data_IF_309937585928
#
_entry.id   IF_309937585928
#
_cell.length_a   1.000
_cell.length_b   1.000
_cell.length_c   1.000
_cell.angle_alpha   90.00
_cell.angle_beta   90.00
_cell.angle_gamma   90.00
#
_symmetry.space_group_name_H-M   'P 1'
#
loop_
_entity.id
_entity.type
_entity.pdbx_description
1 polymer ?
#
# COMPACT_ATOMS: atom_id res chain seq x y z
N UNK A 1 19.95 -8.54 -7.39
CA UNK A 1 18.71 -8.13 -6.37
C UNK A 1 18.98 -6.95 -5.64
N UNK A 2 18.67 -6.20 -5.85
CA UNK A 2 18.64 -5.05 -4.98
C UNK A 2 18.82 -5.27 -3.33
N UNK A 3 19.69 -4.39 -2.94
CA UNK A 3 19.86 -4.17 -1.40
C UNK A 3 18.74 -3.60 -0.93
N UNK A 4 18.41 -3.65 0.19
CA UNK A 4 17.48 -2.52 0.88
C UNK A 4 17.70 -1.24 0.64
N UNK A 5 18.81 -0.86 0.85
CA UNK A 5 19.77 1.03 0.82
C UNK A 5 19.48 1.04 -0.77
N UNK A 6 19.84 0.42 -1.71
CA UNK A 6 19.21 0.91 -3.05
C UNK A 6 18.28 0.80 -3.52
N UNK A 7 17.22 0.23 -2.25
CA UNK A 7 15.66 0.54 -2.72
C UNK A 7 15.36 1.96 -2.71
N UNK A 8 15.59 2.01 -1.16
CA UNK A 8 15.58 3.37 -0.50
C UNK A 8 16.52 4.44 -1.09
N UNK A 9 17.49 3.89 -1.55
CA UNK A 9 17.93 5.68 -2.58
C UNK A 9 17.39 5.52 -4.41
N UNK A 10 16.46 4.49 -4.58
CA UNK A 10 16.13 4.56 -6.11
C UNK A 10 14.59 5.41 -5.22
N UNK A 11 13.99 5.12 -4.61
CA UNK A 11 12.84 5.88 -4.28
C UNK A 11 13.11 7.16 -3.73
N UNK A 12 14.05 7.59 -3.13
CA UNK A 12 14.51 8.72 -2.51
C UNK A 12 14.50 9.73 -4.09
N UNK A 13 14.64 8.97 -5.21
CA UNK A 13 15.03 9.76 -6.63
C UNK A 13 13.89 9.87 -7.04
N UNK A 14 12.84 8.95 -7.19
CA UNK A 14 11.53 9.07 -7.81
C UNK A 14 9.73 9.63 -6.76
N UNK A 15 10.14 9.64 -5.66
CA UNK A 15 9.00 10.26 -4.78
C UNK A 15 9.63 11.88 -4.57
N UNK A 16 8.59 12.23 -4.08
CA UNK A 16 9.02 13.53 -3.14
C UNK A 16 9.07 13.13 -1.82
N UNK A 17 10.00 14.03 -1.14
CA UNK A 17 10.17 13.89 0.36
C UNK A 17 9.66 13.30 0.92
N UNK A 18 7.83 14.18 0.95
CA UNK A 18 6.46 13.67 1.45
C UNK A 18 6.58 12.32 1.37
N UNK A 19 6.32 12.21 0.07
CA UNK A 19 5.97 10.65 -0.14
C UNK A 19 7.02 9.49 0.31
N UNK A 20 7.88 9.96 0.08
CA UNK A 20 9.20 9.05 0.79
C UNK A 20 9.62 8.83 2.01
N UNK A 21 9.40 9.42 2.92
CA UNK A 21 8.90 9.54 4.21
C UNK A 21 7.82 8.81 4.37
N UNK A 22 6.70 8.95 4.26
CA UNK A 22 5.43 8.25 4.10
C UNK A 22 5.82 6.28 4.00
N UNK A 23 6.24 6.07 2.81
CA UNK A 23 6.79 4.93 2.44
C UNK A 23 7.65 4.53 3.54
N UNK A 24 8.45 4.77 4.05
CA UNK A 24 9.18 4.94 5.22
C UNK A 24 8.55 4.25 6.31
N UNK A 25 7.79 5.14 6.71
CA UNK A 25 6.75 5.07 7.66
C UNK A 25 6.06 3.86 7.84
N UNK A 26 5.31 3.83 6.70
CA UNK A 26 4.19 2.55 6.08
C UNK A 26 5.20 1.65 6.44
N UNK A 27 6.71 1.12 5.79
CA UNK A 27 7.12 0.41 6.27
C UNK A 27 7.82 -0.03 7.38
N UNK A 28 7.80 0.56 8.48
CA UNK A 28 8.42 0.51 9.88
C UNK A 28 7.25 0.03 10.51
N UNK A 29 5.79 0.76 10.27
CA UNK A 29 4.49 0.00 11.13
C UNK A 29 4.30 -1.31 10.07
N UNK A 30 4.30 -1.70 8.49
CA UNK A 30 4.00 -2.94 8.47
C UNK A 30 5.13 -3.99 9.36
N UNK A 31 6.18 -3.87 9.63
CA UNK A 31 7.04 -4.67 10.23
C UNK A 31 6.48 -4.68 11.62
N UNK A 32 6.34 -3.88 12.23
CA UNK A 32 5.53 -4.09 13.61
C UNK A 32 4.70 -4.79 14.10
N UNK A 33 3.41 -4.77 12.73
CA UNK A 33 2.21 -5.39 12.96
C UNK A 33 2.53 -6.85 12.29
N UNK A 34 3.65 -7.64 11.41
CA UNK A 34 3.94 -8.29 10.80
C UNK A 34 4.26 -9.23 11.72
N UNK A 35 5.55 -8.78 12.93
CA UNK A 35 5.88 -9.26 13.93
C UNK A 35 4.99 -9.33 14.80
N UNK A 36 4.01 -9.18 15.26
CA UNK A 36 2.94 -9.32 15.80
C UNK A 36 1.74 -10.27 15.35
N UNK A 37 1.43 -10.63 13.87
CA UNK A 37 0.55 -11.18 13.76
C UNK A 37 1.24 -12.34 13.25
N UNK A 38 2.40 -12.63 13.31
CA UNK A 38 3.12 -14.24 12.71
C UNK A 38 3.13 -14.05 10.92
N UNK A 39 3.24 -12.76 10.56
CA UNK A 39 3.75 -12.64 9.15
C UNK A 39 5.07 -12.18 9.20
N UNK A 40 6.16 -12.79 8.31
CA UNK A 40 7.60 -12.36 7.98
C UNK A 40 7.63 -10.91 8.09
N UNK A 41 8.21 -10.31 8.83
CA UNK A 41 8.42 -8.39 9.32
C UNK A 41 9.05 -8.35 7.97
N UNK A 42 10.49 -8.69 7.84
CA UNK A 42 11.08 -8.44 6.08
C UNK A 42 10.22 -8.05 5.11
N UNK A 43 9.68 -9.16 4.65
CA UNK A 43 8.83 -9.24 3.68
C UNK A 43 7.73 -7.92 3.66
N UNK A 44 7.07 -7.74 4.83
CA UNK A 44 5.98 -6.85 5.28
C UNK A 44 6.95 -5.34 5.06
N UNK A 45 8.08 -5.31 5.60
CA UNK A 45 8.92 -3.85 5.46
C UNK A 45 9.19 -3.54 4.17
N UNK A 46 9.42 -4.54 3.20
CA UNK A 46 10.03 -4.58 1.82
C UNK A 46 8.33 -3.84 1.18
N UNK A 47 7.48 -4.53 1.33
CA UNK A 47 6.37 -4.56 0.71
C UNK A 47 5.37 -2.96 0.86
N UNK A 48 5.66 -2.19 2.44
CA UNK A 48 5.48 -1.36 2.87
C UNK A 48 6.35 -0.16 1.46
N UNK A 49 7.92 -0.10 2.04
CA UNK A 49 8.55 0.53 1.59
C UNK A 49 8.19 0.41 0.00
N UNK A 50 7.48 -0.23 -0.40
CA UNK A 50 7.32 -0.21 -2.33
C UNK A 50 6.02 0.21 -2.66
N UNK A 51 5.05 0.14 -1.52
CA UNK A 51 3.64 0.35 -1.90
C UNK A 51 2.99 1.29 -3.25
N UNK A 52 3.57 2.68 -2.46
CA UNK A 52 3.07 3.61 -3.39
C UNK A 52 4.34 4.21 -4.30
N UNK A 53 5.17 3.39 -5.12
CA UNK A 53 6.00 3.38 -5.78
C UNK A 53 5.79 4.05 -6.88
N UNK A 54 4.51 3.68 -7.58
CA UNK A 54 4.13 4.63 -8.54
C UNK A 54 3.26 5.69 -7.93
N UNK A 55 2.91 5.73 -7.10
CA UNK A 55 1.57 7.12 -6.66
C UNK A 55 2.10 8.13 -7.34
N UNK A 56 3.75 8.47 -7.59
CA UNK A 56 3.53 10.00 -8.32
C UNK A 56 4.18 10.04 -9.79
N UNK A 57 4.01 8.75 -10.01
CA UNK A 57 4.17 8.60 -11.78
C UNK A 57 2.80 9.40 -12.40
N UNK A 58 3.59 9.57 -13.61
CA UNK A 58 2.62 10.86 -14.83
C UNK A 58 1.43 9.83 -15.14
N UNK A 59 -0.13 9.62 -14.70
CA UNK A 59 -1.17 9.04 -15.40
C UNK A 59 -1.09 8.30 -16.54
N UNK A 60 -0.03 8.93 -17.82
CA UNK A 60 0.28 7.86 -18.70
C UNK A 60 0.96 6.89 -18.25
N UNK A 61 2.13 6.65 -17.49
CA UNK A 61 3.19 5.68 -17.32
C UNK A 61 1.57 4.62 -16.68
N UNK A 62 1.43 5.13 -15.38
CA UNK A 62 0.07 4.30 -14.52
C UNK A 62 -0.32 3.88 -15.17
N UNK A 63 -0.73 4.61 -16.63
CA UNK A 63 -2.08 3.60 -17.31
C UNK A 63 -0.93 2.51 -18.18
N UNK A 64 0.11 2.71 -19.25
CA UNK A 64 0.66 1.79 -19.43
C UNK A 64 1.36 0.87 -18.31
N UNK A 65 2.09 1.00 -17.33
CA UNK A 65 2.13 -0.24 -16.71
C UNK A 65 1.26 -1.53 -16.22
N UNK A 66 -0.44 -0.21 -15.86
CA UNK A 66 -1.40 -1.26 -15.71
C UNK A 66 -1.91 -1.97 -16.83
N UNK A 67 -2.01 -1.33 -17.72
CA UNK A 67 -2.53 -2.39 -19.12
C UNK A 67 -1.18 -3.66 -19.24
N UNK A 68 -0.12 -3.48 -19.08
CA UNK A 68 1.37 -4.18 -19.42
C UNK A 68 0.88 -5.31 -18.38
N UNK A 69 0.24 -4.98 -16.89
CA UNK A 69 0.19 -6.00 -16.01
C UNK A 69 -0.38 -7.17 -16.38
N UNK A 70 -1.52 -7.05 -17.72
CA UNK A 70 -2.50 -8.26 -17.65
C UNK A 70 -3.40 -8.78 -16.42
N UNK A 71 -3.04 -8.09 -14.90
CA UNK A 71 -4.32 -8.33 -13.89
C UNK A 71 -5.30 -7.97 -14.52
N UNK A 72 -6.19 -8.97 -14.36
CA UNK A 72 -7.73 -8.66 -13.90
C UNK A 72 -8.01 -7.00 -13.04
N UNK A 73 -8.36 -6.02 -14.06
CA UNK A 73 -8.53 -4.41 -13.28
C UNK A 73 -10.27 -4.77 -13.04
N UNK A 74 -10.54 -4.32 -12.20
CA UNK A 74 -12.23 -4.04 -12.08
C UNK A 74 -12.65 -2.66 -12.83
N UNK A 75 -14.29 -2.75 -13.13
CA UNK A 75 -14.61 -1.59 -13.68
C UNK A 75 -14.22 -0.12 -12.87
N UNK A 76 -14.48 -0.53 -11.45
CA UNK A 76 -13.90 0.75 -10.64
C UNK A 76 -12.52 1.13 -10.79
N UNK A 77 -11.65 0.31 -10.95
CA UNK A 77 -10.57 0.90 -11.00
C UNK A 77 -10.44 1.71 -12.19
N UNK A 78 -11.03 0.90 -13.15
CA UNK A 78 -10.60 2.11 -14.58
C UNK A 78 -11.05 3.04 -14.48
N UNK A 79 -12.05 2.92 -13.73
CA UNK A 79 -12.65 4.76 -13.69
C UNK A 79 -12.21 5.55 -13.10
N UNK A 80 -11.31 5.17 -12.16
CA UNK A 80 -10.80 5.64 -10.65
C UNK A 80 -9.23 5.89 -10.92
N UNK A 81 -8.40 6.84 -11.40
CA UNK A 81 -6.87 7.24 -11.61
C UNK A 81 -6.68 7.38 -10.59
N UNK A 82 -7.03 7.24 -9.17
CA UNK A 82 -6.36 7.44 -7.86
C UNK A 82 -5.78 6.04 -7.48
N UNK A 83 -6.97 5.23 -8.29
CA UNK A 83 -6.23 3.33 -7.84
C UNK A 83 -5.23 2.76 -8.45
N UNK A 84 -4.81 3.24 -9.92
CA UNK A 84 -4.16 2.65 -10.83
C UNK A 84 -2.87 2.49 -10.16
N UNK A 85 -1.94 3.33 -9.38
CA UNK A 85 -0.61 2.99 -8.70
C UNK A 85 -0.70 1.49 -8.14
N UNK A 86 -1.62 1.26 -7.90
CA UNK A 86 -1.20 -0.02 -7.02
C UNK A 86 -1.38 -1.40 -7.85
N UNK A 87 -1.84 -1.24 -9.28
CA UNK A 87 -1.42 -2.40 -10.31
C UNK A 87 -0.36 -2.17 -10.83
N UNK A 88 -0.12 -0.12 -11.00
CA UNK A 88 1.09 -0.13 -11.80
C UNK A 88 2.30 -0.37 -10.72
N UNK A 89 2.28 -0.12 -9.98
CA UNK A 89 3.21 -0.62 -8.71
C UNK A 89 3.64 -2.09 -8.88
N UNK A 90 2.75 -2.97 -8.56
CA UNK A 90 2.80 -3.78 -8.76
C UNK A 90 3.55 -4.74 -9.65
N UNK A 91 3.10 -4.13 -11.04
CA UNK A 91 3.98 -4.55 -12.41
C UNK A 91 4.80 -3.85 -12.20
N UNK A 92 5.26 -2.53 -12.28
CA UNK A 92 6.79 -1.96 -11.62
C UNK A 92 7.79 -2.62 -10.79
N UNK A 93 7.15 -3.07 -9.93
CA UNK A 93 8.21 -4.14 -8.81
C UNK A 93 7.97 -5.06 -9.45
N UNK A 94 7.78 -6.15 -10.13
CA UNK A 94 8.07 -7.15 -11.20
C UNK A 94 8.40 -7.08 -12.41
N UNK A 95 8.68 -6.26 -12.90
CA UNK A 95 9.84 -5.76 -14.40
C UNK A 95 10.60 -4.83 -14.15
N UNK A 96 10.58 -4.11 -12.95
CA UNK A 96 12.10 -3.17 -13.60
C UNK A 96 12.69 -3.55 -12.18
N UNK A 97 12.37 -4.09 -11.20
CA UNK A 97 13.37 -4.00 -9.99
C UNK A 97 13.27 -6.16 -9.77
N UNK A 98 12.60 -6.78 -10.57
CA UNK A 98 13.22 -8.24 -10.23
C UNK A 98 12.57 -8.88 -9.21
N UNK A 99 11.31 -8.20 -8.65
CA UNK A 99 10.79 -8.83 -7.38
C UNK A 99 9.67 -9.72 -7.86
N UNK A 100 9.91 -10.93 -7.50
CA UNK A 100 8.97 -11.98 -8.37
C UNK A 100 8.17 -12.66 -7.33
N UNK A 101 8.09 -12.19 -5.76
CA UNK A 101 7.31 -12.95 -4.78
C UNK A 101 5.86 -12.17 -4.71
N UNK A 102 4.91 -13.27 -5.15
CA UNK A 102 3.87 -12.88 -5.18
C UNK A 102 2.96 -12.36 -4.19
N UNK A 103 3.28 -12.62 -3.03
CA UNK A 103 2.53 -11.94 -1.29
C UNK A 103 2.92 -10.29 -1.59
N UNK A 104 4.19 -9.82 -1.75
CA UNK A 104 4.73 -8.76 -1.93
C UNK A 104 3.74 -8.23 -3.21
N UNK A 105 3.99 -8.82 -4.12
CA UNK A 105 3.19 -8.57 -5.56
C UNK A 105 1.43 -7.69 -5.50
N UNK A 106 1.08 -8.82 -4.57
CA UNK A 106 -0.84 -8.89 -4.18
C UNK A 106 -0.80 -7.94 -3.09
N UNK A 107 0.50 -7.73 -2.13
CA UNK A 107 0.65 -6.63 -0.94
C UNK A 107 0.33 -5.17 -1.67
N UNK A 108 1.41 -4.66 -2.30
CA UNK A 108 0.94 -3.84 -3.35
C UNK A 108 0.04 -3.15 -4.07
N UNK A 109 -0.47 -4.75 -4.69
CA UNK A 109 -1.76 -4.69 -5.74
C UNK A 109 -3.07 -4.24 -5.38
N UNK A 110 -3.35 -4.13 -3.83
CA UNK A 110 -4.59 -4.06 -3.33
C UNK A 110 -4.03 -3.32 -2.12
N UNK A 111 -3.45 -2.84 -1.58
CA UNK A 111 -3.05 -1.74 -0.54
C UNK A 111 -4.04 -1.10 -0.89
N UNK A 112 -4.55 -0.07 -1.73
CA UNK A 112 -5.72 1.03 -1.64
C UNK A 112 -6.93 0.55 -1.35
N UNK A 113 -7.84 -0.39 -2.61
CA UNK A 113 -8.98 -1.03 -2.48
C UNK A 113 -9.59 -2.15 -1.67
N UNK A 114 -8.33 -3.39 -1.39
CA UNK A 114 -8.62 -4.55 -0.28
C UNK A 114 -8.92 -5.54 -1.82
N UNK A 115 -9.22 -6.76 -1.12
CA UNK A 115 -10.29 -7.38 -2.34
C UNK A 115 -10.88 -8.55 -0.94
N UNK A 116 -11.70 -9.56 -1.15
CA UNK A 116 -12.21 -10.71 -0.73
C UNK A 116 -10.68 -11.55 -0.55
N UNK A 117 -10.54 -12.14 0.48
CA UNK A 117 -9.72 -13.38 0.62
C UNK A 117 -8.29 -12.25 0.55
N UNK A 118 -7.96 -11.30 1.26
CA UNK A 118 -6.82 -11.04 1.47
C UNK A 118 -6.12 -11.90 2.13
N UNK A 119 -4.37 -12.08 1.93
CA UNK A 119 -3.54 -12.50 2.62
C UNK A 119 -3.22 -11.78 4.06
N UNK A 120 -2.50 -12.22 5.03
CA UNK A 120 -2.32 -11.45 6.32
C UNK A 120 -1.73 -10.39 5.72
N UNK A 121 -0.45 -10.71 4.62
CA UNK A 121 0.58 -9.30 4.45
C UNK A 121 -0.16 -8.68 3.62
N UNK A 122 -1.63 -8.93 2.79
CA UNK A 122 -1.72 -7.66 2.06
C UNK A 122 -2.90 -6.67 3.08
N UNK A 123 -3.64 -7.50 4.18
CA UNK A 123 -3.94 -7.02 5.42
C UNK A 123 -3.56 -6.21 6.01
N UNK A 124 -1.98 -6.55 6.30
CA UNK A 124 -0.80 -5.90 6.90
C UNK A 124 -0.60 -4.20 6.36
N UNK A 125 -0.41 -4.29 4.86
CA UNK A 125 -0.07 -3.27 4.14
C UNK A 125 -1.07 -2.51 4.35
N UNK A 126 -2.82 -2.94 4.10
CA UNK A 126 -3.77 -2.53 4.11
C UNK A 126 -3.76 -1.30 5.51
N UNK A 127 -3.58 -1.64 6.76
CA UNK A 127 -3.91 -1.58 7.46
C UNK A 127 -2.35 -0.51 7.45
N UNK A 128 -1.35 -0.81 8.11
CA UNK A 128 0.01 -0.16 8.52
C UNK A 128 -0.32 1.13 7.12
N UNK A 129 -0.52 1.44 5.50
CA UNK A 129 -0.68 2.54 4.84
C UNK A 129 -2.18 3.55 5.68
N UNK A 130 -2.88 3.05 6.13
CA UNK A 130 -4.02 3.40 6.96
C UNK A 130 -3.72 4.32 8.52
N UNK A 131 -2.93 3.99 8.90
CA UNK A 131 -2.73 3.97 10.46
C UNK A 131 -1.14 4.46 10.62
N UNK A 132 0.00 4.56 9.76
CA UNK A 132 1.38 5.17 9.78
C UNK A 132 1.66 6.64 10.30
N UNK A 133 2.47 6.57 11.25
CA UNK A 133 2.86 7.77 11.63
C UNK A 133 2.59 8.85 11.32
N UNK A 134 2.74 9.08 10.28
CA UNK A 134 2.54 10.40 9.30
C UNK A 134 0.97 10.81 9.05
N UNK A 135 0.06 9.74 9.31
CA UNK A 135 -1.59 9.99 9.08
C UNK A 135 -1.94 10.72 10.35
N UNK A 136 -2.91 11.87 9.28
CA UNK A 136 -3.59 12.26 10.68
C UNK A 136 -4.80 12.83 10.19
N UNK A 137 -6.08 11.79 10.60
CA UNK A 137 -7.61 12.06 10.26
C UNK A 137 -7.94 11.70 11.72
N UNK A 138 -9.38 12.26 11.72
CA UNK A 138 -10.19 12.20 13.14
C UNK A 138 -10.18 10.04 13.02
N UNK A 139 -9.89 10.29 14.08
CA UNK A 139 -10.20 9.04 14.87
C UNK A 139 -8.92 8.17 14.69
N UNK A 140 -7.66 8.09 14.03
CA UNK A 140 -6.35 7.71 13.22
C UNK A 140 -6.07 6.76 15.05
N UNK A 141 -6.09 7.52 15.72
CA UNK A 141 -5.37 7.11 17.56
C UNK A 141 -6.24 6.34 17.78
N UNK A 142 -7.54 6.07 17.52
CA UNK A 142 -8.37 5.09 17.62
C UNK A 142 -8.15 3.59 16.77
N UNK A 143 -8.19 3.92 15.96
CA UNK A 143 -7.66 2.78 14.82
C UNK A 143 -6.14 2.14 15.27
N UNK A 144 -5.72 3.10 15.38
CA UNK A 144 -3.95 2.59 15.58
C UNK A 144 -3.85 1.31 16.55
N UNK A 145 -4.87 1.71 17.83
CA UNK A 145 -5.07 0.99 19.17
C UNK A 145 -5.65 0.08 18.84
N UNK A 146 -7.08 0.19 18.07
CA UNK A 146 -7.58 -1.57 17.57
C UNK A 146 -6.78 -1.94 16.95
N UNK A 147 -5.82 -1.50 15.70
CA UNK A 147 -4.81 -2.76 15.22
C UNK A 147 -3.28 -3.21 15.80
N UNK A 148 -3.39 -2.94 17.29
CA UNK A 148 -2.63 -3.23 17.90
C UNK A 148 -3.49 -4.55 18.68
N UNK A 149 -4.14 -3.98 19.39
CA UNK A 149 -5.53 -4.76 19.85
C UNK A 149 -6.52 -6.07 19.20
N UNK A 150 -7.14 -5.98 18.57
CA UNK A 150 -7.93 -6.80 17.64
C UNK A 150 -7.97 -6.28 16.52
N UNK A 151 -6.89 -7.29 15.29
CA UNK A 151 -7.04 -6.71 14.36
C UNK A 151 -7.86 -7.10 13.34
N UNK A 152 -8.82 -8.32 13.35
CA UNK A 152 -9.89 -8.27 12.62
C UNK A 152 -11.17 -7.41 12.54
N UNK A 153 -11.32 -6.50 13.97
CA UNK A 153 -12.09 -5.51 14.28
C UNK A 153 -11.75 -4.55 13.76
N UNK A 154 -10.27 -4.05 13.43
CA UNK A 154 -9.69 -2.83 12.97
C UNK A 154 -9.53 -2.94 11.31
N UNK A 155 -9.44 -4.40 10.44
CA UNK A 155 -9.85 -4.69 9.13
C UNK A 155 -11.23 -4.18 9.47
N UNK A 156 -12.02 -4.76 9.93
CA UNK A 156 -13.72 -4.89 9.61
C UNK A 156 -13.83 -3.02 9.69
N UNK A 157 -13.53 -2.37 10.73
CA UNK A 157 -13.63 -0.77 10.72
C UNK A 157 -12.71 -0.14 9.81
N UNK A 158 -11.73 -0.47 9.51
CA UNK A 158 -10.92 0.31 8.35
C UNK A 158 -12.18 0.12 6.55
N UNK A 159 -12.49 -1.37 6.65
CA UNK A 159 -13.25 -1.59 5.01
C UNK A 159 -15.00 -0.97 5.46
N UNK A 160 -15.36 -0.28 6.82
CA UNK A 160 -16.54 0.53 7.17
C UNK A 160 -16.03 2.11 6.77
N UNK A 161 -14.74 2.47 6.98
CA UNK A 161 -14.37 3.56 6.26
C UNK A 161 -14.21 4.09 5.14
N UNK A 162 -14.38 3.44 4.26
CA UNK A 162 -14.14 3.28 2.62
C UNK A 162 -15.20 3.11 1.90
N UNK A 163 -16.38 2.62 2.85
CA UNK A 163 -17.53 2.10 2.14
C UNK A 163 -18.55 3.36 2.39
N UNK A 164 -18.77 4.04 3.69
CA UNK A 164 -18.72 5.39 4.10
C UNK A 164 -18.65 6.53 2.85
N UNK A 165 -19.67 7.60 2.46
CA UNK A 165 -19.17 8.49 2.28
C UNK A 165 -18.35 9.49 2.81
N UNK A 166 -17.01 9.66 2.97
CA UNK A 166 -15.86 9.78 3.78
C UNK A 166 -15.42 11.30 3.47
N UNK A 167 -15.40 11.84 4.53
CA UNK A 167 -14.50 13.51 4.15
C UNK A 167 -12.79 13.56 3.32
N UNK A 168 -12.82 12.34 2.88
CA UNK A 168 -11.61 12.03 2.86
C UNK A 168 -11.71 12.19 0.84
N UNK A 169 -12.75 12.05 0.71
CA UNK A 169 -12.93 12.25 -1.34
C UNK A 169 -13.20 14.25 -1.29
N UNK A 170 -13.61 14.39 -0.29
CA UNK A 170 -13.87 16.15 -0.43
C UNK A 170 -11.98 16.76 -0.33
N UNK A 171 -10.65 16.24 0.29
CA UNK A 171 -9.47 16.42 0.27
C UNK A 171 -8.71 16.06 -0.34
N UNK A 172 -9.09 15.71 -1.48
CA UNK A 172 -8.52 15.36 -2.99
C UNK A 172 -8.85 15.87 -4.17
N UNK A 173 -9.78 17.44 -4.10
CA UNK A 173 -10.02 18.40 -5.17
C UNK A 173 -8.16 19.25 -4.91
#
# INVERSE_FOLDING_TARGET
MYSLEELKSFLKKRLSKKRFIHSLNVADEAYKLAGMYGEDPDKAYLAGLLHDVCKESPTAEQEELMLKSNMNISGAELSTKALWHGPAGAYFIKSELGINDSDILNAVRYHTIGRSGMSKLEEIIYMADLISDDRDYKDVDKMRKLAYSDFERAMYEACLLYTSPSPRDTERS
#
